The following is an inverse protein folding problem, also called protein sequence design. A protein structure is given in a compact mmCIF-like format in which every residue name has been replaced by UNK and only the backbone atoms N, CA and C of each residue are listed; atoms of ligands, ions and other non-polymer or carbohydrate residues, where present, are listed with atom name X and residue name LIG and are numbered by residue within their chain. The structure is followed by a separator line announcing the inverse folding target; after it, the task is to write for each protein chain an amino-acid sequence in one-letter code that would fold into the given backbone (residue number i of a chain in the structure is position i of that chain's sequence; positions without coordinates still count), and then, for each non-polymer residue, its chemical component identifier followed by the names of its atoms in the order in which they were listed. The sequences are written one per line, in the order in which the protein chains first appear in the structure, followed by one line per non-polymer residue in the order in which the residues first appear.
data_IF_365873173470
#
_entry.id   IF_365873173470
#
_cell.length_a   1.000
_cell.length_b   1.000
_cell.length_c   1.000
_cell.angle_alpha   90.00
_cell.angle_beta   90.00
_cell.angle_gamma   90.00
#
_symmetry.space_group_name_H-M   'P 1'
#
loop_
_entity.id
_entity.type
_entity.pdbx_description
1 polymer ?
#
# COMPACT_ATOMS: atom_id res chain seq x y z
N UNK A 1 -10.65 0.34 -5.65
CA UNK A 1 -9.07 0.57 -5.53
C UNK A 1 -8.23 -0.45 -6.47
N UNK A 2 -8.43 0.57 -7.76
CA UNK A 2 -7.71 -0.33 -8.91
C UNK A 2 -6.31 0.15 -8.94
N UNK A 3 -6.55 1.79 -8.42
CA UNK A 3 -5.76 2.81 -8.55
C UNK A 3 -4.71 2.69 -7.76
N UNK A 4 -4.27 2.07 -6.50
CA UNK A 4 -3.22 1.84 -5.82
C UNK A 4 -2.34 0.65 -6.73
N UNK A 5 -2.66 -0.28 -7.25
CA UNK A 5 -2.13 -1.42 -7.70
C UNK A 5 -1.65 -1.05 -9.44
N UNK A 6 -2.54 0.17 -9.66
CA UNK A 6 -2.11 0.97 -11.24
C UNK A 6 -1.15 1.40 -10.62
N UNK A 7 -0.92 2.78 -9.65
CA UNK A 7 0.61 3.11 -9.20
C UNK A 7 1.84 2.07 -8.97
N UNK A 8 1.27 1.33 -8.51
CA UNK A 8 2.57 0.25 -7.97
C UNK A 8 3.05 -0.54 -9.08
N UNK A 9 2.17 -0.82 -10.09
CA UNK A 9 2.54 -1.45 -11.33
C UNK A 9 3.37 -0.31 -12.21
N UNK A 10 3.10 1.12 -12.44
CA UNK A 10 3.87 1.79 -13.05
C UNK A 10 4.93 2.28 -12.11
N UNK A 11 5.25 2.43 -11.43
CA UNK A 11 6.54 2.83 -10.24
C UNK A 11 7.46 1.34 -10.19
N UNK A 12 7.41 0.90 -10.88
CA UNK A 12 8.09 -0.93 -10.72
C UNK A 12 9.01 -1.00 -11.56
N UNK A 13 8.98 0.15 -12.53
CA UNK A 13 9.94 0.35 -13.88
C UNK A 13 11.13 -0.69 -13.92
N UNK A 14 12.16 -0.44 -13.78
CA UNK A 14 13.57 -1.75 -13.52
C UNK A 14 13.92 -2.18 -12.15
N UNK A 15 13.40 -1.13 -11.16
CA UNK A 15 13.73 -1.50 -9.49
C UNK A 15 12.34 -2.22 -9.30
N UNK A 16 12.40 -3.05 -8.76
CA UNK A 16 11.33 -3.72 -7.92
C UNK A 16 11.08 -3.87 -6.24
N UNK A 17 10.52 -2.57 -5.94
CA UNK A 17 10.12 -2.29 -4.94
C UNK A 17 9.09 -2.94 -3.98
N UNK A 18 9.56 -3.07 -2.67
CA UNK A 18 8.49 -3.52 -1.77
C UNK A 18 7.80 -1.92 -1.28
N UNK A 19 6.38 -2.28 -1.39
CA UNK A 19 5.43 -1.17 -1.25
C UNK A 19 5.16 -1.67 -0.17
N UNK A 20 4.94 -0.62 1.25
CA UNK A 20 3.92 -0.77 2.52
C UNK A 20 2.54 -0.52 1.78
N UNK A 21 1.64 -1.06 2.27
CA UNK A 21 0.31 -1.06 2.35
C UNK A 21 -0.25 -0.12 3.25
N UNK A 22 -1.03 0.39 3.04
CA UNK A 22 -1.63 1.48 4.23
C UNK A 22 -2.54 1.13 4.60
N UNK A 23 -2.06 -0.11 5.03
CA UNK A 23 -3.39 -1.55 6.11
C UNK A 23 -2.51 -1.47 7.61
N UNK A 24 -3.48 -0.94 8.27
CA UNK A 24 -3.14 -1.28 10.35
C UNK A 24 -4.56 -2.24 10.81
N UNK A 25 -3.78 -2.87 11.79
CA UNK A 25 -4.66 -3.44 12.38
C UNK A 25 -5.46 -3.15 13.55
N UNK A 26 -6.82 -3.52 13.33
CA UNK A 26 -7.66 -3.15 14.00
C UNK A 26 -7.88 -4.12 15.56
N UNK A 27 -7.92 -3.29 16.43
CA UNK A 27 -7.42 -4.57 17.53
C UNK A 27 -8.77 -4.78 18.14
N UNK A 28 -10.23 -4.26 17.92
CA UNK A 28 -11.14 -5.31 18.72
C UNK A 28 -11.53 -5.71 17.55
N UNK A 29 -11.67 -6.29 15.88
CA UNK A 29 -11.66 -7.36 15.21
C UNK A 29 -10.84 -8.25 14.68
N UNK A 30 -9.41 -7.51 15.60
CA UNK A 30 -8.62 -8.50 15.16
C UNK A 30 -7.74 -8.97 13.38
N UNK A 31 -9.02 -7.79 13.00
CA UNK A 31 -8.07 -8.16 11.42
C UNK A 31 -7.31 -6.84 11.03
N UNK A 32 -6.91 -6.74 9.48
CA UNK A 32 -6.37 -5.82 9.24
C UNK A 32 -7.12 -5.09 8.43
N UNK A 33 -7.00 -3.75 8.42
CA UNK A 33 -7.80 -2.97 8.20
C UNK A 33 -7.45 -1.48 6.97
N UNK A 34 -8.10 -1.22 5.98
CA UNK A 34 -7.36 -0.16 5.44
C UNK A 34 -7.21 1.46 6.32
N UNK A 35 -5.74 1.80 6.41
CA UNK A 35 -6.05 3.29 7.75
C UNK A 35 -7.14 3.67 7.33
N UNK A 36 -7.68 4.21 5.98
CA UNK A 36 -8.43 5.16 5.83
C UNK A 36 -9.69 4.63 6.24
N UNK A 37 -10.20 3.55 6.33
CA UNK A 37 -11.49 2.79 7.02
C UNK A 37 -12.04 2.11 5.90
N UNK A 38 -11.95 2.92 4.73
CA UNK A 38 -12.42 2.03 3.08
C UNK A 38 -12.62 0.26 3.43
N UNK A 39 -13.42 -0.07 2.87
CA UNK A 39 -13.73 -1.95 2.78
C UNK A 39 -12.47 -2.47 1.73
N UNK A 40 -11.52 -3.91 2.17
CA UNK A 40 -10.91 -4.12 1.07
C UNK A 40 -12.14 -5.07 0.16
N UNK A 41 -11.91 -4.30 -0.47
CA UNK A 41 -12.13 -5.16 -1.42
C UNK A 41 -11.67 -5.99 -3.29
N UNK A 42 -10.19 -5.75 -2.79
CA UNK A 42 -9.24 -6.40 -3.73
C UNK A 42 -7.87 -7.06 -2.32
N UNK A 43 -7.39 -7.59 -2.77
CA UNK A 43 -6.40 -8.47 -2.52
C UNK A 43 -5.64 -9.41 -3.29
N UNK A 44 -4.28 -9.42 -4.02
CA UNK A 44 -4.06 -10.06 -4.85
C UNK A 44 -3.82 -11.48 -4.39
N UNK A 45 -3.87 -12.08 -5.69
CA UNK A 45 -4.86 -13.90 -5.57
C UNK A 45 -5.31 -14.32 -4.31
N UNK A 46 -6.26 -13.54 -3.78
CA UNK A 46 -7.32 -13.76 -2.70
C UNK A 46 -6.34 -14.04 -1.83
N UNK A 47 -5.01 -12.94 -1.14
CA UNK A 47 -3.98 -12.85 -0.14
C UNK A 47 -5.19 -13.03 1.12
N UNK A 48 -5.23 -13.93 2.06
CA UNK A 48 -5.72 -13.81 3.27
C UNK A 48 -5.37 -12.83 4.20
N UNK A 49 -6.56 -11.68 4.46
CA UNK A 49 -6.24 -10.55 5.04
C UNK A 49 -6.94 -10.69 6.44
N UNK A 50 -7.73 -12.01 6.90
CA UNK A 50 -8.40 -12.23 7.62
C UNK A 50 -7.90 -12.70 8.58
N UNK A 51 -6.74 -13.22 9.08
CA UNK A 51 -5.59 -13.80 9.89
C UNK A 51 -6.23 -12.38 11.29
N UNK A 52 -5.20 -13.36 12.24
CA UNK A 52 -5.13 -12.49 13.37
C UNK A 52 -4.08 -11.34 13.69
N UNK A 53 -3.87 -10.43 13.49
CA UNK A 53 -3.15 -9.36 13.31
C UNK A 53 -2.53 -8.90 14.54
N UNK A 54 -3.21 -9.09 15.86
CA UNK A 54 -2.76 -8.65 16.63
C UNK A 54 -1.84 -9.72 17.40
N UNK A 55 -2.44 -11.06 17.05
CA UNK A 55 -1.06 -12.12 17.73
C UNK A 55 -0.25 -12.18 16.98
N UNK A 56 0.20 -11.86 15.71
CA UNK A 56 0.91 -12.50 14.58
C UNK A 56 1.91 -11.01 14.60
N UNK A 57 1.27 -9.98 14.84
CA UNK A 57 2.36 -8.60 14.76
C UNK A 57 2.66 -8.35 13.24
N UNK A 58 1.61 -8.91 12.43
CA UNK A 58 1.85 -8.48 11.00
C UNK A 58 1.61 -7.52 10.13
N UNK A 59 2.49 -6.91 9.55
CA UNK A 59 2.51 -5.78 8.67
C UNK A 59 2.46 -5.88 6.99
N UNK A 60 1.89 -5.40 5.82
CA UNK A 60 1.47 -5.89 4.69
C UNK A 60 2.31 -5.15 4.12
N UNK A 61 2.81 -5.55 2.58
CA UNK A 61 3.31 -5.01 1.64
C UNK A 61 2.98 -6.22 0.61
N UNK A 62 3.55 -5.17 -0.53
CA UNK A 62 3.44 -5.72 -1.95
C UNK A 62 4.60 -5.36 -2.81
N UNK A 63 4.80 -6.04 -3.34
CA UNK A 63 5.78 -6.59 -4.29
C UNK A 63 5.16 -6.60 -5.58
N UNK A 64 5.07 -5.40 -6.40
CA UNK A 64 4.24 -5.38 -7.41
C UNK A 64 5.07 -5.98 -9.05
N UNK A 65 6.31 -5.96 -9.01
CA UNK A 65 6.82 -6.87 -9.78
C UNK A 65 6.69 -8.45 -10.20
N UNK A 66 7.01 -8.78 -8.78
CA UNK A 66 6.68 -10.22 -8.79
C UNK A 66 5.07 -10.21 -8.41
N UNK A 67 4.41 -9.69 -8.29
CA UNK A 67 2.92 -10.24 -8.18
C UNK A 67 2.58 -10.49 -7.08
N UNK A 68 3.11 -9.47 -5.68
CA UNK A 68 2.82 -10.76 -4.62
C UNK A 68 2.41 -9.25 -3.55
N UNK A 69 1.46 -10.15 -2.17
CA UNK A 69 0.98 -8.85 -1.29
C UNK A 69 1.73 -10.22 -0.14
N UNK A 70 2.66 -9.67 0.59
CA UNK A 70 3.40 -10.53 2.01
C UNK A 70 3.36 -10.10 3.57
N UNK A 71 2.87 -10.69 4.32
CA UNK A 71 2.95 -10.33 5.86
C UNK A 71 4.37 -10.77 6.30
N UNK A 72 4.53 -9.94 7.06
CA UNK A 72 5.59 -10.25 8.05
C UNK A 72 5.79 -9.45 9.73
N UNK A 73 6.27 -10.20 10.72
CA UNK A 73 6.04 -9.34 11.91
C UNK A 73 6.96 -8.50 12.04
N UNK A 74 6.49 -7.48 12.83
CA UNK A 74 6.49 -5.82 12.42
C UNK A 74 8.10 -6.14 13.31
N UNK A 75 8.86 -7.10 13.63
CA UNK A 75 10.43 -7.08 14.16
C UNK A 75 11.31 -7.35 12.78
N UNK A 76 11.06 -7.50 11.69
CA UNK A 76 11.60 -7.34 10.59
C UNK A 76 11.99 -5.88 9.77
N UNK A 77 13.38 -5.99 10.01
CA UNK A 77 13.61 -4.64 9.32
C UNK A 77 14.12 -5.11 7.51
N UNK A 78 13.26 -4.11 6.94
CA UNK A 78 13.08 -4.32 5.64
C UNK A 78 13.17 -2.99 5.12
N UNK A 79 13.43 -2.72 4.22
CA UNK A 79 13.39 -1.23 3.23
C UNK A 79 12.12 -1.22 2.50
N UNK A 80 11.09 -0.42 2.60
CA UNK A 80 10.39 0.13 1.88
C UNK A 80 10.13 1.34 1.16
N UNK A 81 9.77 1.47 0.25
CA UNK A 81 9.15 2.53 -0.07
C UNK A 81 7.69 2.75 -0.17
N UNK A 82 7.10 3.69 0.18
CA UNK A 82 5.81 4.64 0.74
C UNK A 82 5.24 5.30 0.20
N UNK A 83 4.20 5.08 -0.73
CA UNK A 83 3.36 5.77 -1.64
C UNK A 83 2.13 6.28 -0.68
N UNK A 84 2.27 7.69 -0.49
CA UNK A 84 0.93 8.70 -0.15
C UNK A 84 0.02 8.76 -1.54
N UNK A 85 -1.02 9.21 -1.17
CA UNK A 85 -1.83 8.92 -2.07
C UNK A 85 -3.19 9.83 -1.65
N UNK A 86 -3.32 11.15 -2.32
CA UNK A 86 -4.09 12.49 -2.05
C UNK A 86 -5.39 12.82 -3.05
N UNK A 87 -6.72 12.28 -2.75
CA UNK A 87 -7.71 12.86 -3.54
C UNK A 87 -7.48 14.66 -3.58
N UNK A 88 -6.84 14.84 -4.81
CA UNK A 88 -6.58 16.83 -4.68
C UNK A 88 -6.74 16.45 -6.38
N UNK A 89 -7.31 17.23 -6.67
CA UNK A 89 -7.89 18.57 -7.88
C UNK A 89 -6.08 19.07 -8.67
N UNK A 90 -5.38 19.59 -7.73
CA UNK A 90 -3.99 19.63 -7.72
C UNK A 90 -3.35 19.50 -7.15
N UNK A 91 -2.58 19.28 -7.93
CA UNK A 91 -1.17 18.12 -7.20
C UNK A 91 -0.17 18.65 -6.37
N UNK A 92 0.35 20.19 -6.76
CA UNK A 92 1.17 20.74 -5.83
C UNK A 92 2.49 20.65 -5.81
N UNK A 93 3.13 19.29 -5.16
CA UNK A 93 4.41 18.49 -4.26
C UNK A 93 4.43 17.34 -4.92
N UNK A 94 3.10 17.16 -5.05
CA UNK A 94 2.45 15.74 -5.21
C UNK A 94 2.73 15.24 -7.45
N UNK A 95 2.88 14.15 -7.76
CA UNK A 95 2.81 13.68 -9.06
C UNK A 95 1.27 13.26 -9.79
N UNK A 96 0.86 13.73 -10.71
CA UNK A 96 -0.48 13.40 -11.25
C UNK A 96 -0.25 11.95 -11.48
N UNK A 97 -1.45 11.38 -11.57
CA UNK A 97 -1.32 9.83 -11.97
C UNK A 97 -2.08 9.70 -13.19
N UNK A 98 -1.58 9.94 -14.08
CA UNK A 98 -1.46 10.25 -15.59
C UNK A 98 -2.10 9.43 -16.14
N UNK A 99 -2.06 7.69 -15.47
CA UNK A 99 -2.09 6.33 -15.91
C UNK A 99 -3.48 5.84 -15.47
N UNK A 100 -3.85 6.89 -14.79
CA UNK A 100 -5.59 5.84 -14.01
C UNK A 100 -6.55 5.93 -14.36
N UNK A 101 -7.20 4.92 -14.26
CA UNK A 101 -8.71 5.31 -15.09
C UNK A 101 -9.57 5.78 -14.39
N UNK A 102 -9.21 6.52 -13.33
CA UNK A 102 -9.94 7.62 -12.52
C UNK A 102 -10.06 8.71 -13.41
N UNK A 103 -11.35 9.03 -13.58
CA UNK A 103 -11.51 10.62 -14.01
C UNK A 103 -10.77 11.77 -13.17
N UNK A 104 -10.69 11.98 -11.44
CA UNK A 104 -10.02 12.06 -11.18
C UNK A 104 -8.67 12.45 -11.07
N UNK A 105 -7.96 11.35 -11.51
CA UNK A 105 -6.33 11.13 -11.95
C UNK A 105 -5.92 11.89 -11.06
N UNK A 106 -5.78 10.49 -8.89
CA UNK A 106 -5.33 11.85 -8.10
C UNK A 106 -4.03 12.00 -8.58
N UNK A 107 -3.37 12.33 -7.05
CA UNK A 107 -1.94 12.82 -7.26
C UNK A 107 -1.20 11.82 -6.07
N UNK A 108 -0.14 11.46 -6.15
CA UNK A 108 0.96 10.42 -5.50
C UNK A 108 2.31 11.50 -5.09
N UNK A 109 2.88 10.59 -4.12
CA UNK A 109 4.36 10.96 -3.81
C UNK A 109 5.00 9.74 -3.48
N UNK A 110 5.87 9.98 -3.74
CA UNK A 110 6.54 8.30 -3.01
C UNK A 110 8.11 8.78 -2.55
N UNK A 111 8.55 7.71 -1.86
CA UNK A 111 9.21 8.63 -0.39
C UNK A 111 10.34 7.06 -0.58
N UNK A 112 11.24 7.45 -1.60
CA UNK A 112 12.21 6.16 -1.38
C UNK A 112 13.07 5.89 -0.46
N UNK A 113 13.16 6.94 0.80
CA UNK A 113 13.75 6.77 1.56
C UNK A 113 13.27 5.83 3.15
N UNK A 114 14.15 5.04 3.48
CA UNK A 114 12.75 3.80 4.58
C UNK A 114 12.34 5.04 5.51
N UNK A 115 11.26 5.34 5.93
CA UNK A 115 10.57 5.87 6.95
C UNK A 115 9.74 5.28 7.59
N UNK A 116 10.30 5.67 9.20
CA UNK A 116 10.03 4.86 9.64
C UNK A 116 8.33 5.38 10.39
N UNK A 117 7.66 4.22 10.34
CA UNK A 117 6.17 4.74 10.51
C UNK A 117 6.23 5.08 11.93
N UNK A 118 5.87 5.82 12.53
CA UNK A 118 5.28 6.37 14.06
C UNK A 118 3.71 6.35 14.53
#
# INVERSE_FOLDING_TARGET
NTMFNEIALNLTGESNPWLILGMVCNSNTRRMEWMDGSKITYTYKNFDVSFDCVANKTKVDSEPGNHIWNSYASTYWNYWTVLCVAERYDCDEYDKMANSDDVAKPCFKIYPDALSWR
#
